data_IF_333437574607
#
_entry.id   IF_333437574607
#
_cell.length_a   1.000
_cell.length_b   1.000
_cell.length_c   1.000
_cell.angle_alpha   90.00
_cell.angle_beta   90.00
_cell.angle_gamma   90.00
#
_symmetry.space_group_name_H-M   'P 1'
#
loop_
_entity.id
_entity.type
_entity.pdbx_description
1 polymer ?
#
# COMPACT_ATOMS: atom_id res chain seq x y z
N UNK A 1 -35.41 -1.93 4.13
CA UNK A 1 -34.74 -2.69 3.13
C UNK A 1 -33.56 -3.27 4.35
N UNK A 2 -34.00 -4.61 4.57
CA UNK A 2 -33.08 -5.10 6.01
C UNK A 2 -32.34 -6.24 5.34
N UNK A 3 -30.83 -5.95 5.76
CA UNK A 3 -29.64 -6.68 6.41
C UNK A 3 -29.28 -7.74 5.65
N UNK A 4 -28.95 -7.14 4.69
CA UNK A 4 -28.43 -8.39 3.42
C UNK A 4 -27.14 -8.45 4.14
N UNK A 5 -26.19 -8.02 4.21
CA UNK A 5 -25.12 -8.10 5.15
C UNK A 5 -24.55 -8.76 6.56
N UNK A 6 -26.32 -8.80 7.25
CA UNK A 6 -26.24 -10.60 8.08
C UNK A 6 -26.03 -11.64 7.80
N UNK A 7 -25.71 -11.84 6.79
CA UNK A 7 -26.19 -13.24 5.54
C UNK A 7 -24.98 -13.74 4.96
N UNK A 8 -23.58 -12.83 4.75
CA UNK A 8 -22.76 -12.73 3.61
C UNK A 8 -21.91 -13.27 4.03
N UNK A 9 -21.59 -14.98 4.49
CA UNK A 9 -20.70 -15.81 4.02
C UNK A 9 -19.84 -15.56 3.07
N UNK A 10 -18.86 -14.93 3.59
CA UNK A 10 -17.45 -14.77 2.63
C UNK A 10 -16.71 -16.25 2.88
N UNK A 11 -17.00 -16.84 2.01
CA UNK A 11 -16.24 -18.46 1.94
C UNK A 11 -14.75 -18.20 0.90
N UNK A 12 -14.32 -17.26 1.82
CA UNK A 12 -12.78 -17.14 1.31
C UNK A 12 -11.81 -18.83 1.56
N UNK A 13 -11.70 -19.19 -0.02
CA UNK A 13 -10.78 -20.07 -0.06
C UNK A 13 -9.68 -19.46 -0.54
N UNK A 14 -8.44 -19.44 1.00
CA UNK A 14 -7.26 -18.95 0.87
C UNK A 14 -5.76 -20.20 -0.23
N UNK A 15 -5.61 -19.74 -1.33
CA UNK A 15 -4.37 -20.62 -1.96
C UNK A 15 -3.82 -20.66 -0.88
N UNK A 16 -3.13 -21.72 -0.66
CA UNK A 16 -1.24 -21.52 -0.48
C UNK A 16 0.00 -21.33 -1.56
N UNK A 17 0.82 -20.34 -1.59
CA UNK A 17 1.47 -19.92 -2.46
C UNK A 17 2.11 -20.67 -3.49
N UNK A 18 1.90 -20.62 -4.55
CA UNK A 18 3.21 -20.55 -5.81
C UNK A 18 2.75 -20.13 -7.01
N UNK A 19 3.33 -19.01 -7.55
CA UNK A 19 3.57 -18.42 -8.78
C UNK A 19 1.72 -18.57 -9.59
N UNK A 20 1.86 -17.58 -10.05
CA UNK A 20 1.31 -16.91 -11.29
C UNK A 20 1.84 -15.61 -12.18
N UNK A 21 2.40 -15.73 -13.49
CA UNK A 21 2.58 -14.84 -14.63
C UNK A 21 1.13 -15.30 -15.25
N UNK A 22 0.41 -14.20 -15.78
CA UNK A 22 -0.66 -13.99 -16.67
C UNK A 22 -0.72 -15.61 -17.21
N UNK A 23 -2.07 -16.47 -17.34
CA UNK A 23 -3.37 -16.51 -17.97
C UNK A 23 -4.26 -18.02 -17.33
N UNK A 24 -5.41 -17.53 -17.44
CA UNK A 24 -6.46 -18.50 -16.79
C UNK A 24 -6.83 -18.53 -15.73
N UNK A 25 -7.16 -17.41 -14.97
CA UNK A 25 -7.75 -17.07 -13.66
C UNK A 25 -9.36 -17.65 -14.00
N UNK A 26 -10.09 -18.62 -13.96
CA UNK A 26 -11.36 -18.49 -13.54
C UNK A 26 -11.61 -18.25 -11.88
N UNK A 27 -12.04 -16.40 -11.75
CA UNK A 27 -12.20 -16.09 -10.86
C UNK A 27 -13.01 -17.05 -9.83
N UNK A 28 -12.42 -17.03 -8.19
CA UNK A 28 -13.41 -18.04 -7.69
C UNK A 28 -14.89 -17.57 -7.32
N UNK A 29 -15.71 -17.56 -7.94
CA UNK A 29 -17.01 -18.01 -7.73
C UNK A 29 -17.18 -17.75 -6.02
N UNK A 30 -17.60 -17.51 -5.12
CA UNK A 30 -18.65 -17.02 -3.81
C UNK A 30 -19.92 -18.29 -3.96
N UNK A 31 -19.43 -19.42 -4.03
CA UNK A 31 -20.25 -20.81 -4.14
C UNK A 31 -20.81 -20.59 -2.45
N UNK A 32 -22.15 -21.16 -2.22
CA UNK A 32 -22.53 -21.72 -1.39
C UNK A 32 -21.41 -23.22 -1.16
N UNK A 33 -21.01 -23.54 -0.74
CA UNK A 33 -20.13 -24.89 -0.35
C UNK A 33 -20.79 -25.99 -0.88
N UNK A 34 -20.30 -27.14 -1.71
CA UNK A 34 -19.06 -27.67 -0.45
C UNK A 34 -17.96 -28.15 -1.20
N UNK A 35 -16.77 -28.75 -0.12
CA UNK A 35 -15.49 -29.43 0.13
C UNK A 35 -14.81 -29.77 -1.86
N UNK A 36 -13.29 -29.51 -1.64
CA UNK A 36 -12.46 -30.16 -1.60
C UNK A 36 -10.90 -29.98 -0.50
N UNK A 37 -10.47 -30.92 -0.03
CA UNK A 37 -9.43 -30.95 1.21
C UNK A 37 -8.20 -30.40 1.02
N UNK A 38 -8.36 -28.76 0.56
CA UNK A 38 -6.82 -28.04 1.63
C UNK A 38 -7.23 -26.48 1.45
N UNK A 39 -8.31 -26.06 1.57
CA UNK A 39 -8.59 -24.70 1.26
C UNK A 39 -9.43 -24.62 2.63
N UNK A 40 -8.65 -23.30 3.42
CA UNK A 40 -8.81 -22.46 4.57
C UNK A 40 -10.36 -22.19 4.06
N UNK A 41 -11.42 -22.07 4.57
CA UNK A 41 -12.51 -21.40 4.77
C UNK A 41 -12.49 -20.19 5.54
N UNK A 42 -12.68 -19.24 5.31
CA UNK A 42 -12.66 -18.01 6.15
C UNK A 42 -14.51 -17.58 6.44
N UNK A 43 -14.81 -16.94 7.41
CA UNK A 43 -16.03 -16.07 7.76
C UNK A 43 -15.98 -14.87 8.16
N UNK A 44 -16.49 -13.83 7.74
CA UNK A 44 -16.08 -12.26 7.93
C UNK A 44 -17.75 -12.55 8.65
N UNK A 45 -18.12 -11.54 9.79
CA UNK A 45 -18.91 -11.14 10.75
C UNK A 45 -18.48 -10.38 11.55
N UNK A 46 -19.71 -9.66 12.21
CA UNK A 46 -19.70 -8.66 12.87
C UNK A 46 -19.39 -7.42 11.89
N UNK A 47 -20.19 -6.85 11.36
CA UNK A 47 -20.04 -6.07 10.03
C UNK A 47 -20.38 -5.15 11.07
N UNK A 48 -19.69 -3.58 10.66
CA UNK A 48 -20.04 -1.95 11.14
C UNK A 48 -19.55 -1.59 10.17
N UNK A 49 -20.65 -0.49 9.82
CA UNK A 49 -20.24 0.97 8.68
C UNK A 49 -19.32 1.33 9.11
N UNK A 50 -18.16 1.74 8.56
CA UNK A 50 -16.97 2.96 9.13
C UNK A 50 -17.31 3.67 7.51
N UNK A 51 -17.33 3.40 6.73
CA UNK A 51 -17.92 5.31 5.64
C UNK A 51 -18.53 4.16 4.65
N UNK A 52 -19.70 5.67 4.41
CA UNK A 52 -20.49 5.36 3.14
C UNK A 52 -19.86 6.82 2.30
N UNK A 53 -19.89 6.32 1.04
CA UNK A 53 -19.09 7.29 0.21
C UNK A 53 -20.03 6.61 -1.19
N UNK A 54 -20.01 7.78 -2.31
CA UNK A 54 -20.99 7.59 -3.65
C UNK A 54 -20.96 6.32 -4.23
N UNK A 55 -19.16 6.40 -4.50
CA UNK A 55 -18.60 4.87 -5.14
C UNK A 55 -18.31 3.37 -4.21
N UNK A 56 -18.27 3.92 -3.36
CA UNK A 56 -17.62 2.70 -1.97
C UNK A 56 -18.02 2.67 -0.91
N UNK A 57 -18.68 1.50 -0.63
CA UNK A 57 -18.95 1.61 1.16
C UNK A 57 -17.68 0.62 1.79
N UNK A 58 -17.46 1.22 2.81
CA UNK A 58 -16.46 0.71 3.65
C UNK A 58 -16.79 0.15 5.12
N UNK A 59 -16.62 -1.09 5.41
CA UNK A 59 -17.15 -1.80 6.73
C UNK A 59 -15.82 -2.22 7.13
N UNK A 60 -16.03 -2.27 8.94
CA UNK A 60 -15.10 -3.25 9.57
C UNK A 60 -15.63 -4.20 10.36
N UNK A 61 -14.95 -5.45 10.10
CA UNK A 61 -15.45 -6.69 10.35
C UNK A 61 -14.55 -7.74 10.83
N UNK A 62 -14.63 -8.86 11.79
CA UNK A 62 -14.20 -10.13 12.19
C UNK A 62 -13.97 -11.15 11.27
N UNK A 63 -12.90 -11.27 10.34
CA UNK A 63 -12.92 -12.68 9.49
C UNK A 63 -12.15 -13.96 10.41
N UNK A 64 -12.90 -14.96 11.01
CA UNK A 64 -12.62 -16.34 11.09
C UNK A 64 -12.20 -17.20 10.43
N UNK A 65 -10.87 -17.62 10.59
CA UNK A 65 -10.55 -18.86 9.70
C UNK A 65 -9.99 -19.83 11.20
N UNK A 66 -10.68 -21.26 10.53
CA UNK A 66 -10.24 -22.43 11.76
C UNK A 66 -9.20 -22.68 11.90
N UNK A 67 -8.48 -22.68 13.38
CA UNK A 67 -7.39 -22.84 13.50
C UNK A 67 -6.49 -21.51 13.47
N UNK A 68 -6.92 -19.97 12.91
CA UNK A 68 -6.10 -19.11 13.10
C UNK A 68 -6.78 -18.12 14.40
N UNK A 69 -5.75 -17.26 14.80
CA UNK A 69 -6.66 -16.44 15.44
C UNK A 69 -7.40 -15.35 14.71
N UNK A 70 -8.37 -14.89 15.43
CA UNK A 70 -9.65 -13.37 14.53
C UNK A 70 -8.92 -12.72 13.66
N UNK A 71 -9.16 -12.31 12.87
CA UNK A 71 -8.78 -10.79 12.52
C UNK A 71 -9.39 -9.90 12.55
N UNK A 72 -9.70 -8.35 12.62
CA UNK A 72 -9.90 -7.54 12.55
C UNK A 72 -9.36 -6.84 10.89
N UNK A 73 -10.59 -6.87 10.31
CA UNK A 73 -10.53 -6.50 9.07
C UNK A 73 -11.19 -4.94 8.37
N UNK A 74 -11.12 -4.84 7.23
CA UNK A 74 -12.09 -3.75 6.34
C UNK A 74 -12.34 -4.53 5.28
N UNK A 75 -13.73 -4.47 5.09
CA UNK A 75 -14.25 -4.86 3.54
C UNK A 75 -14.57 -3.30 2.63
N UNK A 76 -14.08 -3.32 1.50
CA UNK A 76 -14.09 -2.19 0.92
C UNK A 76 -15.23 -3.12 -0.27
N UNK A 77 -16.31 -2.76 -0.79
CA UNK A 77 -17.12 -3.18 -1.52
C UNK A 77 -17.99 -1.73 -2.52
N UNK A 78 -18.77 -2.06 -3.90
CA UNK A 78 -19.27 -1.41 -4.57
C UNK A 78 -20.66 -1.53 -4.62
N UNK A 79 -21.47 -2.64 -3.57
CA UNK A 79 -22.62 -3.62 -3.32
C UNK A 79 -23.37 -2.42 -3.59
N UNK A 80 -23.87 -1.59 -3.19
CA UNK A 80 -24.75 0.09 -2.68
C UNK A 80 -23.69 1.24 -3.90
N UNK A 81 -22.90 1.16 -4.35
CA UNK A 81 -22.18 2.29 -5.36
C UNK A 81 -23.33 2.38 -5.88
N UNK A 82 -23.59 4.03 -6.37
CA UNK A 82 -24.64 4.67 -7.43
C UNK A 82 -23.56 4.45 -8.64
N UNK A 83 -22.75 4.43 -8.71
CA UNK A 83 -22.08 4.14 -10.29
C UNK A 83 -20.85 3.13 -9.69
N UNK A 84 -21.18 1.74 -10.70
CA UNK A 84 -19.92 0.92 -10.72
C UNK A 84 -18.82 1.60 -11.30
N UNK A 85 -17.55 0.66 -10.39
CA UNK A 85 -16.46 0.98 -10.52
C UNK A 85 -15.36 0.01 -10.90
N UNK A 86 -15.94 -0.93 -11.63
CA UNK A 86 -14.86 -2.45 -11.47
C UNK A 86 -13.72 -2.11 -11.64
N UNK A 87 -12.87 -1.34 -12.72
CA UNK A 87 -11.62 -0.96 -12.95
C UNK A 87 -10.94 -0.26 -11.48
N UNK A 88 -11.36 0.17 -10.93
CA UNK A 88 -10.97 0.56 -9.53
C UNK A 88 -10.68 -0.43 -8.63
N UNK A 89 -10.96 -1.40 -8.01
CA UNK A 89 -10.87 -2.82 -7.25
C UNK A 89 -9.69 -3.22 -8.18
N UNK A 90 -9.86 -3.43 -9.67
CA UNK A 90 -8.69 -4.18 -10.37
C UNK A 90 -7.51 -3.56 -10.31
N UNK A 91 -7.19 -2.00 -10.17
CA UNK A 91 -6.39 -1.16 -10.08
C UNK A 91 -5.48 -1.14 -8.60
N UNK A 92 -6.54 -1.54 -7.56
CA UNK A 92 -6.35 -1.36 -6.13
C UNK A 92 -5.58 -2.72 -5.76
N UNK A 93 -6.33 -4.22 -6.37
CA UNK A 93 -5.41 -5.56 -5.63
C UNK A 93 -4.51 -5.64 -6.65
N UNK A 94 -4.53 -4.75 -7.80
CA UNK A 94 -2.60 -4.35 -8.58
C UNK A 94 -1.84 -3.73 -7.66
N UNK A 95 -2.11 -3.09 -7.28
CA UNK A 95 -0.89 -2.37 -5.86
C UNK A 95 -0.89 -3.53 -5.22
N UNK A 96 -1.56 -3.81 -4.27
CA UNK A 96 -1.36 -4.71 -3.36
C UNK A 96 -0.77 -5.97 -3.87
N UNK A 97 -1.10 -6.61 -5.15
CA UNK A 97 -0.59 -8.18 -5.15
C UNK A 97 1.15 -7.52 -6.20
N UNK A 98 0.74 -6.98 -7.25
CA UNK A 98 2.25 -6.66 -7.77
C UNK A 98 3.21 -5.51 -7.42
N UNK A 99 2.34 -3.97 -7.24
CA UNK A 99 3.52 -3.16 -7.28
C UNK A 99 4.34 -2.95 -5.82
N UNK A 100 2.85 -2.94 -4.74
CA UNK A 100 3.35 -2.78 -3.38
C UNK A 100 3.68 -3.74 -2.45
N UNK A 101 3.71 -5.10 -2.84
CA UNK A 101 3.67 -6.53 -2.28
C UNK A 101 4.51 -6.69 -1.10
N UNK A 102 5.59 -5.73 -1.14
CA UNK A 102 6.64 -6.15 0.05
C UNK A 102 6.47 -4.80 0.74
N UNK A 103 5.57 -3.79 1.04
CA UNK A 103 5.02 -2.65 1.55
C UNK A 103 4.01 -3.38 2.88
N UNK A 104 3.17 -4.30 2.39
CA UNK A 104 2.22 -5.34 2.98
C UNK A 104 2.77 -5.57 4.70
N UNK A 105 1.89 -4.64 5.44
CA UNK A 105 1.60 -4.99 6.53
C UNK A 105 2.88 -3.87 7.33
N UNK A 106 3.56 -3.49 6.77
CA UNK A 106 4.36 -2.34 7.02
C UNK A 106 3.81 -0.62 6.40
N UNK A 107 3.72 -0.49 5.44
CA UNK A 107 3.30 0.99 4.86
C UNK A 107 2.12 0.77 4.32
N UNK A 108 1.55 -0.43 3.97
CA UNK A 108 -0.06 -0.16 3.45
C UNK A 108 -0.95 -1.67 4.31
N UNK A 109 -1.84 -1.91 4.18
CA UNK A 109 -2.52 -3.18 4.97
C UNK A 109 -2.37 -4.04 4.12
N UNK A 110 -1.98 -5.45 5.40
CA UNK A 110 -2.25 -6.85 4.55
C UNK A 110 -3.66 -6.76 3.71
N UNK A 111 -3.50 -7.36 2.58
CA UNK A 111 -4.50 -7.60 1.52
C UNK A 111 -4.70 -9.19 1.88
N UNK A 112 -6.16 -9.93 1.61
CA UNK A 112 -6.26 -11.06 1.95
C UNK A 112 -6.97 -11.47 0.86
N UNK A 113 -7.43 -11.04 -0.20
CA UNK A 113 -7.99 -10.86 -1.66
C UNK A 113 -9.01 -10.15 -1.83
N UNK A 114 -8.95 -9.96 -3.35
CA UNK A 114 -10.31 -9.05 -3.68
C UNK A 114 -11.15 -11.02 -4.31
N UNK A 115 -12.32 -10.62 -3.99
CA UNK A 115 -13.68 -11.37 -4.12
C UNK A 115 -14.95 -10.91 -4.96
N UNK A 116 -15.38 -11.54 -5.84
CA UNK A 116 -16.25 -10.77 -6.51
C UNK A 116 -17.54 -11.93 -6.57
N UNK A 117 -18.59 -11.42 -6.75
CA UNK A 117 -20.12 -12.21 -7.05
C UNK A 117 -20.77 -11.74 -8.33
N UNK A 118 -20.42 -12.48 -9.45
CA UNK A 118 -21.81 -12.14 -10.31
C UNK A 118 -22.92 -12.86 -9.95
N UNK A 119 -24.06 -11.32 -10.01
CA UNK A 119 -25.40 -11.11 -9.66
C UNK A 119 -25.91 -11.27 -10.76
N UNK A 120 -26.27 -11.60 -11.79
CA UNK A 120 -26.94 -11.28 -13.29
C UNK A 120 -26.27 -10.57 -14.53
N UNK A 121 -26.45 -9.75 -14.43
CA UNK A 121 -25.52 -8.74 -15.29
C UNK A 121 -24.63 -7.76 -14.37
N UNK A 122 -24.86 -7.66 -12.96
CA UNK A 122 -23.67 -6.82 -11.75
C UNK A 122 -22.62 -8.01 -11.34
N UNK A 123 -21.40 -7.24 -11.43
CA UNK A 123 -20.02 -7.79 -10.72
C UNK A 123 -19.87 -6.91 -9.40
N UNK A 124 -20.51 -7.60 -8.18
CA UNK A 124 -20.47 -6.72 -6.91
C UNK A 124 -18.91 -7.85 -6.52
N UNK A 125 -17.92 -6.45 -5.82
CA UNK A 125 -16.78 -6.30 -5.82
C UNK A 125 -16.79 -6.62 -4.09
N UNK A 126 -16.21 -6.83 -3.36
CA UNK A 126 -15.23 -7.17 -2.08
C UNK A 126 -13.62 -7.23 -2.01
N UNK A 127 -13.06 -6.21 -1.43
CA UNK A 127 -11.54 -6.20 -1.43
C UNK A 127 -11.36 -6.57 0.54
N UNK A 128 -10.95 -7.45 0.86
CA UNK A 128 -10.74 -7.89 2.12
C UNK A 128 -9.27 -7.27 2.48
N UNK A 129 -8.68 -6.53 3.77
CA UNK A 129 -7.94 -5.85 4.36
C UNK A 129 -7.64 -5.87 5.51
N UNK A 130 -6.29 -5.61 6.37
CA UNK A 130 -6.46 -5.97 7.47
C UNK A 130 -6.71 -4.65 7.83
N UNK A 131 -7.54 -4.32 9.01
CA UNK A 131 -7.82 -3.27 10.00
C UNK A 131 -6.91 -2.51 10.77
N UNK A 132 -6.43 -1.25 10.29
CA UNK A 132 -5.15 -0.61 10.22
C UNK A 132 -5.27 0.59 10.85
N UNK A 133 -6.31 0.69 11.81
CA UNK A 133 -6.77 2.04 12.35
C UNK A 133 -7.74 3.05 12.06
N UNK A 134 -7.34 4.50 12.16
CA UNK A 134 -8.62 5.67 12.21
C UNK A 134 -7.61 6.05 11.55
N UNK A 135 -8.27 7.12 10.22
CA UNK A 135 -7.97 7.98 9.42
C UNK A 135 -7.13 9.30 10.52
N UNK A 136 -6.28 9.83 9.76
CA UNK A 136 -5.83 11.31 10.38
C UNK A 136 -6.78 12.53 9.84
N UNK A 137 -6.73 13.27 10.81
CA UNK A 137 -7.09 14.93 10.32
C UNK A 137 -5.61 16.12 10.35
N UNK A 138 -5.26 16.56 9.09
CA UNK A 138 -4.64 17.26 9.27
C UNK A 138 -4.86 18.68 9.74
N UNK A 139 -5.53 18.83 10.36
CA UNK A 139 -5.97 20.23 11.32
C UNK A 139 -5.84 19.60 12.69
N UNK A 140 -5.23 18.61 13.21
CA UNK A 140 -4.37 17.97 14.06
C UNK A 140 -3.11 17.83 14.29
N UNK A 141 -2.65 18.25 15.68
CA UNK A 141 -1.52 18.06 15.87
C UNK A 141 -0.61 16.79 15.94
N UNK A 142 0.79 16.25 15.24
CA UNK A 142 0.67 14.51 15.81
C UNK A 142 1.95 14.45 16.60
N UNK A 143 2.25 13.76 16.88
CA UNK A 143 3.69 13.60 17.48
C UNK A 143 4.64 13.48 16.38
N UNK A 144 6.20 13.94 16.57
CA UNK A 144 6.68 13.76 15.94
C UNK A 144 7.45 12.83 15.31
N UNK A 145 7.15 11.86 15.78
CA UNK A 145 7.51 10.34 15.73
C UNK A 145 6.79 9.62 14.81
N UNK A 146 5.31 10.03 14.95
CA UNK A 146 4.22 9.43 13.87
C UNK A 146 4.20 10.16 12.27
N UNK A 147 4.89 11.56 12.53
CA UNK A 147 4.98 13.05 11.19
C UNK A 147 6.21 12.08 11.06
N UNK A 148 6.86 11.98 11.66
CA UNK A 148 8.39 11.05 10.84
C UNK A 148 8.17 9.61 9.94
N UNK A 149 7.24 8.79 10.71
CA UNK A 149 7.03 7.64 10.30
C UNK A 149 6.26 7.55 9.15
N UNK A 150 5.41 8.68 8.99
CA UNK A 150 4.53 8.76 7.19
C UNK A 150 5.55 9.22 6.48
N UNK A 151 6.13 9.92 6.85
CA UNK A 151 6.94 10.52 5.75
C UNK A 151 7.90 9.29 5.56
N UNK A 152 8.82 8.28 6.49
CA UNK A 152 9.53 7.95 6.03
C UNK A 152 9.10 6.63 4.96
N UNK A 153 7.97 6.39 5.39
CA UNK A 153 7.19 4.91 4.47
C UNK A 153 6.84 5.38 3.51
N UNK A 154 6.23 7.12 3.02
CA UNK A 154 5.89 7.12 1.73
C UNK A 154 6.86 7.39 0.79
N UNK A 155 8.14 7.88 1.56
CA UNK A 155 9.74 8.22 0.80
C UNK A 155 9.96 6.57 0.28
N UNK A 156 10.04 6.11 1.20
CA UNK A 156 10.04 4.54 0.61
C UNK A 156 9.32 3.44 -0.33
N UNK A 157 8.06 4.12 -0.14
CA UNK A 157 7.09 3.62 -1.66
C UNK A 157 7.47 4.76 -2.72
N UNK A 158 8.34 5.91 -2.52
CA UNK A 158 8.65 6.61 -3.76
C UNK A 158 10.18 5.97 -4.51
N UNK A 159 10.51 5.33 -3.62
CA UNK A 159 11.87 5.07 -4.10
C UNK A 159 12.47 3.66 -4.35
N UNK A 160 10.79 3.15 -4.34
CA UNK A 160 10.26 1.66 -4.70
C UNK A 160 10.26 1.87 -6.54
N UNK A 161 9.63 2.88 -7.17
CA UNK A 161 9.46 3.82 -8.18
C UNK A 161 7.64 3.92 -8.02
N UNK A 162 7.21 4.00 -7.20
CA UNK A 162 5.33 4.41 -7.36
C UNK A 162 5.41 5.49 -5.99
N UNK A 163 4.15 6.04 -6.31
CA UNK A 163 3.56 7.17 -5.51
C UNK A 163 2.24 6.62 -5.29
N UNK A 164 1.53 7.02 -4.53
CA UNK A 164 0.37 7.02 -3.78
C UNK A 164 -0.69 7.61 -4.85
N UNK A 165 -0.81 8.74 -5.44
CA UNK A 165 -1.86 9.31 -6.65
C UNK A 165 -2.72 10.31 -5.78
N UNK A 166 -3.47 9.30 -4.51
CA UNK A 166 -4.57 9.93 -4.15
C UNK A 166 -4.31 10.46 -2.23
N UNK A 167 -2.70 10.81 -1.79
CA UNK A 167 -3.13 11.00 -0.12
C UNK A 167 -3.57 12.35 0.23
N UNK A 168 -4.53 11.74 0.39
CA UNK A 168 -5.58 13.01 2.04
C UNK A 168 -5.59 12.07 2.70
N UNK A 169 -5.79 12.91 4.19
CA UNK A 169 -5.91 12.69 5.00
C UNK A 169 -6.81 11.17 5.65
N UNK A 170 -8.00 10.87 4.75
CA UNK A 170 -8.56 9.52 5.49
C UNK A 170 -7.62 8.47 4.27
N UNK A 171 -6.83 8.93 3.24
CA UNK A 171 -5.76 7.65 3.21
C UNK A 171 -4.89 7.19 4.08
N UNK A 172 -4.75 7.97 4.92
CA UNK A 172 -3.58 7.70 5.95
C UNK A 172 -4.35 7.58 7.16
N UNK A 173 -4.52 5.88 7.53
CA UNK A 173 -4.70 5.29 8.54
C UNK A 173 -3.91 5.33 9.78
N UNK A 174 -3.95 5.58 10.86
CA UNK A 174 -3.15 5.15 12.43
C UNK A 174 -3.73 4.31 13.30
N UNK A 175 -3.06 3.79 13.62
CA UNK A 175 -3.37 2.39 14.63
C UNK A 175 -2.06 1.73 15.25
N UNK A 176 -1.76 2.06 17.05
CA UNK A 176 -0.63 2.02 17.95
C UNK A 176 0.68 2.94 17.56
N UNK A 177 0.38 4.11 17.18
CA UNK A 177 1.40 5.05 16.97
C UNK A 177 2.02 4.34 15.38
N UNK A 178 1.71 3.73 14.29
CA UNK A 178 1.60 2.90 13.21
C UNK A 178 0.80 3.18 12.23
N UNK A 179 1.32 4.33 10.75
CA UNK A 179 0.87 4.91 10.10
C UNK A 179 1.31 3.59 8.58
N UNK A 180 -0.31 4.00 7.94
CA UNK A 180 -0.71 2.92 7.25
C UNK A 180 -1.20 3.72 5.96
N UNK A 181 -0.93 3.44 4.54
CA UNK A 181 -1.61 4.09 3.35
C UNK A 181 -3.05 3.23 2.94
N UNK A 182 -4.11 3.45 2.70
CA UNK A 182 -5.49 3.05 2.19
C UNK A 182 -5.59 3.85 0.71
N UNK A 183 -6.46 3.27 0.14
CA UNK A 183 -6.83 3.74 -0.76
C UNK A 183 -6.15 3.67 -2.35
N UNK A 184 -5.42 2.08 -2.81
CA UNK A 184 -4.18 2.43 -3.51
C UNK A 184 -4.71 2.07 -5.08
N UNK A 185 -6.30 2.59 -5.15
CA UNK A 185 -6.39 2.74 -6.89
C UNK A 185 -5.77 3.45 -7.85
N UNK A 186 -5.01 4.20 -7.46
CA UNK A 186 -4.18 5.71 -8.40
C UNK A 186 -3.23 5.41 -7.96
N UNK A 187 -2.10 4.41 -7.28
CA UNK A 187 -0.99 3.98 -7.28
C UNK A 187 -0.48 4.25 -8.93
N UNK A 188 0.34 4.49 -9.23
CA UNK A 188 1.06 4.46 -10.53
C UNK A 188 2.94 4.85 -10.77
N UNK A 189 3.70 4.05 -11.14
CA UNK A 189 4.66 4.18 -11.69
C UNK A 189 5.27 5.85 -11.19
N UNK A 190 6.43 6.02 -10.64
CA UNK A 190 6.68 7.38 -10.16
C UNK A 190 8.50 7.55 -10.13
N UNK A 191 9.08 8.13 -11.01
CA UNK A 191 10.68 8.40 -10.77
C UNK A 191 10.84 9.75 -9.92
N UNK A 192 10.72 9.50 -8.53
CA UNK A 192 10.94 10.35 -7.45
C UNK A 192 12.21 11.66 -7.45
N UNK A 193 11.94 12.73 -7.62
CA UNK A 193 12.87 13.45 -8.19
C UNK A 193 13.10 14.70 -6.59
N UNK A 194 12.99 13.85 -5.96
CA UNK A 194 12.82 14.29 -4.21
C UNK A 194 14.20 15.04 -4.42
N UNK A 195 14.63 16.53 -4.06
CA UNK A 195 16.32 17.36 -4.48
C UNK A 195 16.78 17.35 -2.91
N UNK A 196 15.96 17.42 -2.00
CA UNK A 196 16.56 17.56 -0.27
C UNK A 196 15.86 16.73 0.33
N UNK A 197 15.76 16.19 1.67
CA UNK A 197 15.43 15.64 2.78
C UNK A 197 14.40 16.58 3.89
N UNK A 198 13.52 15.95 4.00
CA UNK A 198 12.37 16.85 5.04
C UNK A 198 12.94 16.76 6.28
N UNK A 199 13.46 18.10 6.52
CA UNK A 199 13.95 18.88 7.98
C UNK A 199 12.73 19.61 8.75
N UNK A 200 12.57 18.74 10.10
CA UNK A 200 11.24 19.12 10.88
C UNK A 200 12.12 21.23 11.65
N UNK A 201 10.97 21.63 11.43
CA UNK A 201 10.87 23.16 11.99
C UNK A 201 11.83 23.94 10.89
N UNK A 202 11.99 23.29 9.45
CA UNK A 202 12.41 24.02 9.29
C UNK A 202 11.98 24.92 7.86
N UNK A 203 12.27 25.92 7.34
CA UNK A 203 11.07 27.01 6.57
C UNK A 203 10.67 26.09 5.55
N UNK A 204 9.25 26.12 4.57
CA UNK A 204 8.84 25.32 3.92
C UNK A 204 9.32 25.49 2.04
N UNK A 205 10.18 24.92 1.57
CA UNK A 205 10.43 25.09 0.42
C UNK A 205 9.23 24.71 -0.80
N UNK A 206 9.45 25.95 -1.79
CA UNK A 206 8.62 25.84 -2.90
C UNK A 206 8.23 24.17 -3.14
N UNK A 207 7.31 23.57 -3.79
CA UNK A 207 7.48 21.93 -4.18
C UNK A 207 8.48 22.10 -5.82
N UNK A 208 8.28 23.17 -6.26
CA UNK A 208 9.09 22.43 -7.56
C UNK A 208 11.10 23.24 -6.56
N UNK A 209 11.09 23.51 -5.95
CA UNK A 209 12.63 23.49 -5.26
C UNK A 209 12.88 21.48 -4.41
N UNK A 210 11.42 21.46 -3.95
CA UNK A 210 11.27 20.47 -3.65
C UNK A 210 11.42 19.09 -4.68
N UNK A 211 10.83 19.07 -5.28
CA UNK A 211 11.04 18.24 -6.56
C UNK A 211 10.09 16.70 -6.56
N UNK A 212 9.56 16.76 -5.47
CA UNK A 212 8.40 16.08 -5.58
C UNK A 212 7.00 16.15 -4.45
N UNK A 213 5.85 16.84 -5.67
CA UNK A 213 4.58 16.84 -5.39
C UNK A 213 4.01 16.37 -4.12
N UNK A 214 3.62 14.73 -4.13
CA UNK A 214 2.95 14.20 -3.29
C UNK A 214 3.94 14.45 -1.66
N UNK A 215 5.14 14.24 -1.69
CA UNK A 215 6.11 14.20 -0.52
C UNK A 215 5.68 15.43 0.31
N UNK A 216 5.64 16.51 -0.74
CA UNK A 216 5.58 17.70 -0.31
C UNK A 216 4.17 18.54 0.48
N UNK A 217 3.28 17.71 -0.46
CA UNK A 217 2.22 18.06 0.13
C UNK A 217 1.68 17.75 1.40
N UNK A 218 2.11 16.10 1.93
CA UNK A 218 2.05 15.44 2.96
C UNK A 218 2.65 16.16 4.50
N UNK A 219 4.05 16.62 3.86
CA UNK A 219 4.89 17.12 5.25
C UNK A 219 4.26 18.17 5.63
N UNK A 220 3.75 19.05 4.53
CA UNK A 220 3.55 20.45 4.49
C UNK A 220 1.61 20.22 5.27
N UNK A 221 1.06 19.63 5.28
CA UNK A 221 -0.06 19.22 5.48
C UNK A 221 0.11 18.76 7.06
N UNK A 222 1.00 18.04 7.28
CA UNK A 222 0.83 17.90 8.62
C UNK A 222 2.21 18.81 9.64
N UNK A 223 2.20 20.03 8.98
CA UNK A 223 2.78 20.42 10.11
C UNK A 223 4.41 20.96 10.11
N UNK A 224 4.99 19.48 9.12
CA UNK A 224 6.69 19.20 9.65
C UNK A 224 7.52 20.63 9.33
N UNK A 225 7.47 21.78 8.42
CA UNK A 225 7.75 22.97 8.26
C UNK A 225 6.86 24.04 8.87
N UNK A 226 8.03 24.98 9.08
CA UNK A 226 7.56 26.10 9.46
C UNK A 226 7.13 26.70 8.73
N UNK A 227 5.58 27.42 8.70
CA UNK A 227 4.87 27.88 7.43
C UNK A 227 6.21 29.47 7.41
N UNK A 228 5.61 29.89 6.25
CA UNK A 228 6.59 31.76 6.02
C UNK A 228 5.52 32.30 6.40
N UNK A 229 6.35 33.40 7.73
CA UNK A 229 6.00 34.24 8.32
C UNK A 229 6.12 35.34 7.78
N UNK A 230 4.99 36.12 6.90
CA UNK A 230 5.15 37.46 6.70
C UNK A 230 6.49 38.37 7.49
N UNK A 231 7.48 38.43 7.02
CA UNK A 231 8.82 39.37 7.43
C UNK A 231 8.31 40.34 8.62
N UNK A 232 7.37 41.01 8.83
CA UNK A 232 6.87 41.85 9.31
C UNK A 232 6.30 41.93 10.97
N UNK A 233 6.23 40.26 11.20
CA UNK A 233 5.61 39.91 12.27
C UNK A 233 7.22 38.87 12.61
N UNK A 234 7.90 38.97 12.20
CA UNK A 234 9.49 38.08 12.69
C UNK A 234 9.86 39.48 13.14
N UNK A 235 10.23 40.43 13.53
CA UNK A 235 10.56 41.49 14.05
C UNK A 235 10.22 41.59 15.17
N UNK A 236 8.66 41.05 15.70
CA UNK A 236 8.26 41.06 16.68
C UNK A 236 8.58 40.00 17.91
N UNK A 237 8.80 38.32 16.89
CA UNK A 237 8.87 36.72 17.72
C UNK A 237 10.54 37.01 17.98
N UNK A 238 11.35 37.69 17.11
CA UNK A 238 13.14 37.34 18.01
C UNK A 238 13.27 38.18 18.70
N UNK A 239 12.67 39.28 19.37
CA UNK A 239 12.39 40.09 20.65
C UNK A 239 11.88 39.41 21.72
N UNK A 240 11.54 37.99 21.51
CA UNK A 240 10.88 37.51 22.92
C UNK A 240 11.44 35.97 23.15
N UNK A 241 12.20 35.33 22.68
CA UNK A 241 12.71 34.03 22.45
C UNK A 241 13.92 33.47 21.79
N UNK A 242 14.88 33.64 22.59
CA UNK A 242 16.09 32.56 22.35
C UNK A 242 16.42 31.51 22.67
N UNK A 243 16.75 30.24 22.21
CA UNK A 243 17.65 28.78 22.01
C UNK A 243 16.69 28.21 23.05
N UNK A 244 16.44 26.95 22.04
CA UNK A 244 17.07 25.79 22.61
C UNK A 244 16.10 24.75 21.46
N UNK A 245 17.69 24.44 20.53
CA UNK A 245 17.58 23.40 19.71
C UNK A 245 17.89 22.10 19.99
N UNK A 246 16.79 21.43 19.54
CA UNK A 246 17.48 19.78 19.29
C UNK A 246 16.78 18.48 18.41
N UNK A 247 17.42 17.81 17.69
CA UNK A 247 17.22 16.64 17.32
C UNK A 247 16.61 16.81 15.98
N UNK A 248 17.84 16.99 14.96
CA UNK A 248 17.64 16.83 13.37
C UNK A 248 17.21 15.13 13.34
N UNK A 249 16.24 14.61 12.52
CA UNK A 249 16.05 13.58 11.82
C UNK A 249 16.79 12.62 10.63
N UNK A 250 17.30 12.41 11.40
CA UNK A 250 18.83 11.27 10.18
C UNK A 250 18.45 10.15 10.22
N UNK A 251 19.13 9.19 9.39
CA UNK A 251 19.43 7.94 8.98
C UNK A 251 18.04 7.01 8.11
N UNK A 252 18.36 5.73 7.40
CA UNK A 252 19.25 5.74 6.18
C UNK A 252 18.97 5.57 4.53
N UNK A 253 19.67 6.33 4.11
CA UNK A 253 20.06 5.27 2.62
C UNK A 253 21.63 5.63 1.79
N UNK A 254 22.29 5.01 2.41
CA UNK A 254 23.99 4.47 2.09
C UNK A 254 24.06 3.28 2.45
N UNK A 255 23.95 2.93 1.14
CA UNK A 255 24.65 1.53 0.87
C UNK A 255 23.96 0.04 0.06
N UNK A 256 23.93 0.48 -1.45
CA UNK A 256 24.23 -0.67 -2.10
C UNK A 256 25.26 -1.23 -2.36
N UNK A 257 25.20 -2.48 -2.00
CA UNK A 257 26.90 -2.74 -2.69
C UNK A 257 26.63 -3.53 -3.88
N UNK A 258 27.50 -3.44 -5.22
CA UNK A 258 27.55 -3.49 -6.02
C UNK A 258 28.17 -4.69 -6.40
N UNK A 259 27.07 -5.96 -5.97
CA UNK A 259 27.66 -6.92 -6.41
C UNK A 259 28.10 -7.16 -7.56
N UNK A 260 29.28 -7.46 -8.27
CA UNK A 260 29.42 -8.09 -9.58
C UNK A 260 28.74 -9.76 -9.51
N UNK A 261 27.88 -9.34 -10.39
CA UNK A 261 28.01 -11.09 -10.94
C UNK A 261 28.34 -11.87 -11.99
N UNK A 262 30.17 -12.34 -11.37
CA UNK A 262 30.34 -13.68 -11.84
C UNK A 262 29.83 -14.95 -12.52
N UNK A 263 28.69 -14.77 -13.33
CA UNK A 263 27.84 -16.20 -13.05
C UNK A 263 28.97 -17.43 -13.10
N UNK A 264 29.09 -17.73 -11.42
CA UNK A 264 29.68 -19.47 -11.80
C UNK A 264 28.73 -20.16 -12.22
N UNK A 265 28.19 -20.78 -13.22
CA UNK A 265 27.40 -22.03 -13.54
C UNK A 265 28.38 -23.52 -13.33
N UNK A 266 28.32 -23.98 -12.31
CA UNK A 266 29.01 -25.60 -12.75
C UNK A 266 28.53 -26.32 -11.33
N UNK A 267 27.96 -27.34 -11.47
CA UNK A 267 27.98 -28.79 -11.14
C UNK A 267 26.31 -28.87 -10.52
N UNK A 268 25.69 -29.79 -11.49
CA UNK A 268 25.47 -31.85 -11.01
C UNK A 268 25.13 -31.80 -12.10
N UNK A 269 25.51 -33.14 -12.78
CA UNK A 269 25.05 -34.26 -13.28
C UNK A 269 24.76 -34.56 -14.41
N UNK A 270 25.11 -35.30 -15.73
CA UNK A 270 24.58 -36.57 -16.19
C UNK A 270 25.17 -36.69 -18.05
N UNK A 271 25.68 -37.90 -17.57
CA UNK A 271 26.06 -38.86 -18.24
C UNK A 271 25.68 -38.53 -19.49
N UNK A 272 26.80 -39.26 -20.60
CA UNK A 272 27.01 -39.84 -22.25
C UNK A 272 25.68 -39.59 -22.80
N UNK A 273 26.39 -39.02 -24.38
CA UNK A 273 26.80 -39.80 -25.31
C UNK A 273 26.96 -38.88 -26.90
N UNK A 274 28.00 -39.46 -27.53
CA UNK A 274 28.30 -39.35 -28.87
C UNK A 274 27.74 -38.01 -29.87
N UNK A 275 28.06 -37.32 -30.29
CA UNK A 275 28.82 -37.42 -31.78
C UNK A 275 29.73 -36.00 -31.77
N UNK A 276 30.02 -35.85 -32.92
CA UNK A 276 31.33 -35.17 -33.60
C UNK A 276 30.81 -34.32 -34.35
N UNK A 277 31.93 -32.94 -34.10
CA UNK A 277 31.46 -32.06 -35.27
C UNK A 277 31.79 -30.47 -35.12
N UNK A 278 33.10 -30.39 -35.11
CA UNK A 278 34.23 -29.00 -35.11
C UNK A 278 34.08 -28.69 -36.45
N UNK A 279 33.81 -27.53 -36.85
CA UNK A 279 34.28 -26.57 -37.58
C UNK A 279 33.78 -25.05 -37.61
N UNK A 280 34.11 -24.43 -36.49
CA UNK A 280 35.25 -23.18 -37.11
C UNK A 280 34.85 -22.31 -38.08
N UNK A 281 34.37 -21.40 -37.93
CA UNK A 281 35.04 -20.06 -38.69
C UNK A 281 35.04 -18.72 -37.97
N UNK A 282 35.81 -17.94 -37.53
CA UNK A 282 35.83 -16.70 -37.19
C UNK A 282 35.62 -15.48 -37.57
N UNK A 283 35.05 -14.32 -37.59
CA UNK A 283 35.25 -13.00 -38.47
C UNK A 283 34.23 -12.57 -38.46
N UNK A 284 34.33 -10.93 -38.12
CA UNK A 284 33.60 -9.66 -38.78
C UNK A 284 32.26 -9.45 -38.46
N UNK A 285 31.49 -8.78 -37.89
CA UNK A 285 31.83 -6.91 -37.97
C UNK A 285 31.00 -6.97 -36.57
#
# INVERSE_FOLDING_TARGET
MSDVLGCVVIECTLKAHRTNPFRGLEIPRIRTAPLSRSSLTGRISEVTPLREGEFTQVYRGILRIPGIKPIDIVLKTDVYAAVPRPKAFTREIDAYERKLRSFQGDSIPKCYGLYQLEDDDEVLSFLVLKYSGNPIDFNVEYPEDLKADIINKLTAIHHSGYCHGDLEDHNIVVDDDKAMFVDLEDVEPHDCQIKQVVIPDDLVPSSEDFGCKEIHHVAYMLNVWQKRIPQILRKRYLSLGDLTRTSGILALARSVPTSDRECNCESLRGSRTSDPGCREVAEMV
#
